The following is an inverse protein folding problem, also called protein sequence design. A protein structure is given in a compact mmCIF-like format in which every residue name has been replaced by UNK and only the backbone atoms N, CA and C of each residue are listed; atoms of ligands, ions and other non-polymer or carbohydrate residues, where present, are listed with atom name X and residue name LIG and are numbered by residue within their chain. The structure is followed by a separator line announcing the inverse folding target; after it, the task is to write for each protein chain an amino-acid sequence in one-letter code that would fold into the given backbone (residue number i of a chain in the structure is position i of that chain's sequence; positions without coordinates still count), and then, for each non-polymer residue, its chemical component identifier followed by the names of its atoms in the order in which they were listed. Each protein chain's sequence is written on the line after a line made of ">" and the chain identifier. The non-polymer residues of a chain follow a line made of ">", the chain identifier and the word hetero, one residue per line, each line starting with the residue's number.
data_IF_296524823564
#
_entry.id   IF_296524823564
#
_cell.length_a   1.000
_cell.length_b   1.000
_cell.length_c   1.000
_cell.angle_alpha   90.00
_cell.angle_beta   90.00
_cell.angle_gamma   90.00
#
_symmetry.space_group_name_H-M   'P 1'
#
loop_
_entity.id
_entity.type
_entity.pdbx_description
1 polymer ?
#
# COMPACT_ATOMS: atom_id res chain seq x y z
N UNK A 1 7.59 22.20 47.07
CA UNK A 1 8.32 20.65 46.12
C UNK A 1 7.09 20.20 45.17
N UNK A 2 5.89 20.15 45.13
CA UNK A 2 4.93 19.98 44.16
C UNK A 2 5.08 20.86 43.13
N UNK A 3 5.29 21.97 42.92
CA UNK A 3 4.99 22.60 41.69
C UNK A 3 6.39 22.40 41.05
N UNK A 4 7.71 21.79 41.29
CA UNK A 4 8.30 21.41 41.03
C UNK A 4 8.37 19.58 39.88
N UNK A 5 7.92 19.20 40.78
CA UNK A 5 7.25 17.90 40.54
C UNK A 5 6.06 17.97 39.49
N UNK A 6 5.40 19.19 39.11
CA UNK A 6 4.35 19.53 38.24
C UNK A 6 5.11 20.04 36.90
N UNK A 7 5.72 20.71 37.05
CA UNK A 7 6.97 20.95 35.77
C UNK A 7 7.33 20.25 35.14
N UNK A 8 8.36 19.44 35.89
CA UNK A 8 9.13 18.08 35.72
C UNK A 8 8.01 17.05 34.79
N UNK A 9 6.84 16.98 35.58
CA UNK A 9 5.62 16.03 34.88
C UNK A 9 5.39 16.25 33.31
N UNK A 10 4.74 18.03 33.77
CA UNK A 10 4.12 18.38 31.95
C UNK A 10 5.27 18.52 31.18
N UNK A 11 7.16 18.96 31.49
CA UNK A 11 7.71 18.50 31.05
C UNK A 11 7.71 17.11 30.22
N UNK A 12 8.05 16.31 30.83
CA UNK A 12 8.16 14.46 30.52
C UNK A 12 6.85 14.16 29.73
N UNK A 13 5.60 14.56 29.69
CA UNK A 13 4.43 14.58 28.68
C UNK A 13 4.50 15.17 27.60
N UNK A 14 4.96 16.31 27.42
CA UNK A 14 5.73 16.86 26.40
C UNK A 14 6.46 16.68 25.62
N UNK A 15 7.40 16.03 26.07
CA UNK A 15 8.85 15.86 25.07
C UNK A 15 8.02 14.28 24.99
N UNK A 16 7.11 13.26 25.53
CA UNK A 16 6.18 12.42 24.61
C UNK A 16 5.45 12.71 23.72
N UNK A 17 5.03 13.56 23.49
CA UNK A 17 4.33 13.87 22.09
C UNK A 17 4.76 14.43 20.63
N UNK A 18 6.27 13.90 20.97
CA UNK A 18 7.27 14.35 19.90
C UNK A 18 7.56 13.04 19.15
N UNK A 19 7.17 12.82 17.74
CA UNK A 19 7.74 11.18 16.75
C UNK A 19 9.08 11.01 17.54
N UNK A 20 9.51 9.98 18.20
CA UNK A 20 10.73 9.93 18.87
C UNK A 20 11.91 10.06 17.40
N UNK A 21 11.18 9.33 16.11
CA UNK A 21 12.33 9.18 14.77
C UNK A 21 12.95 10.30 14.69
N UNK A 22 11.30 11.88 14.17
CA UNK A 22 11.15 12.90 13.64
C UNK A 22 11.69 13.90 14.70
N UNK A 23 11.68 14.07 16.00
CA UNK A 23 11.84 15.27 17.12
C UNK A 23 12.98 16.00 16.10
N UNK A 24 14.33 15.75 16.04
CA UNK A 24 15.35 16.55 15.11
C UNK A 24 14.66 17.38 14.40
N UNK A 25 13.98 16.62 13.43
CA UNK A 25 13.42 17.81 12.20
C UNK A 25 12.57 18.71 12.81
N UNK A 26 11.21 18.51 13.50
CA UNK A 26 10.53 19.34 14.37
C UNK A 26 11.19 20.16 15.30
N UNK A 27 12.52 19.92 15.80
CA UNK A 27 13.22 20.83 16.40
C UNK A 27 13.92 21.82 15.45
N UNK A 28 14.65 21.71 14.65
CA UNK A 28 15.27 22.53 13.65
C UNK A 28 14.21 23.10 12.85
N UNK A 29 13.34 22.72 12.32
CA UNK A 29 12.20 23.48 11.68
C UNK A 29 11.32 24.95 12.66
N UNK A 30 11.49 24.31 13.97
CA UNK A 30 10.90 25.65 14.87
C UNK A 30 11.77 26.45 15.16
N UNK A 31 13.12 25.98 15.41
CA UNK A 31 14.29 27.48 15.63
C UNK A 31 14.54 27.93 14.24
N UNK A 32 14.64 27.12 13.09
CA UNK A 32 14.20 27.97 11.40
C UNK A 32 13.43 29.07 11.38
N UNK A 33 12.46 28.56 12.35
CA UNK A 33 11.14 29.93 12.22
C UNK A 33 11.36 30.66 13.28
N UNK A 34 11.80 30.34 14.52
CA UNK A 34 12.17 31.65 15.18
C UNK A 34 13.11 32.30 14.94
N UNK A 35 14.22 32.07 14.33
CA UNK A 35 15.47 32.85 14.07
C UNK A 35 14.90 34.16 13.09
N UNK A 36 13.88 33.20 12.06
CA UNK A 36 13.36 34.18 10.96
C UNK A 36 12.09 35.12 11.98
N UNK A 37 11.46 34.80 12.84
CA UNK A 37 10.36 35.86 13.69
C UNK A 37 11.41 37.35 14.30
N UNK A 38 12.85 36.45 14.96
CA UNK A 38 13.75 37.09 15.82
C UNK A 38 14.10 38.15 14.61
N UNK A 39 14.77 38.41 13.46
CA UNK A 39 15.66 38.79 12.09
C UNK A 39 14.55 40.25 12.06
N UNK A 40 13.24 39.50 12.03
CA UNK A 40 12.16 40.52 11.73
C UNK A 40 11.21 41.38 12.50
N UNK A 41 12.29 41.11 13.88
CA UNK A 41 11.59 41.70 15.15
C UNK A 41 10.29 41.72 15.63
N UNK A 42 9.52 40.24 15.30
CA UNK A 42 8.22 39.41 15.26
C UNK A 42 8.13 38.90 16.62
N UNK A 43 7.78 39.81 17.50
CA UNK A 43 7.51 39.07 18.97
C UNK A 43 6.25 38.47 18.88
N UNK A 44 5.07 38.67 18.28
CA UNK A 44 4.19 37.73 18.73
C UNK A 44 3.93 36.44 17.47
N UNK A 45 3.67 35.83 17.17
CA UNK A 45 3.18 35.11 16.52
C UNK A 45 1.49 34.49 16.37
N UNK A 46 1.11 34.94 15.39
CA UNK A 46 -0.02 35.04 14.85
C UNK A 46 -0.17 34.63 13.50
N UNK A 47 -1.54 34.18 13.11
CA UNK A 47 -1.97 33.38 11.66
C UNK A 47 -1.15 34.70 10.20
N UNK A 48 -1.10 35.79 10.52
CA UNK A 48 -0.37 37.01 9.39
C UNK A 48 1.07 36.54 9.51
N UNK A 49 1.33 36.00 10.48
CA UNK A 49 3.03 35.77 10.92
C UNK A 49 3.45 34.36 10.43
N UNK A 50 2.32 33.58 10.38
CA UNK A 50 2.56 32.11 9.94
C UNK A 50 2.38 32.71 8.44
N UNK A 51 1.67 33.10 7.87
CA UNK A 51 1.16 33.27 6.46
C UNK A 51 2.29 33.63 5.64
N UNK A 52 3.04 34.89 6.34
CA UNK A 52 4.50 35.30 5.76
C UNK A 52 5.55 34.57 5.32
N UNK A 53 5.26 33.78 6.48
CA UNK A 53 6.87 32.74 6.51
C UNK A 53 7.20 31.87 5.66
N UNK A 54 6.11 31.46 4.66
CA UNK A 54 5.99 30.40 3.45
C UNK A 54 6.00 30.90 2.11
N UNK A 55 7.43 30.49 1.73
CA UNK A 55 8.19 30.44 0.62
C UNK A 55 8.55 29.22 -0.42
N UNK A 56 8.10 27.82 -0.03
CA UNK A 56 8.16 26.73 -0.57
C UNK A 56 7.53 25.82 -1.27
N UNK A 57 7.26 24.64 -1.91
CA UNK A 57 6.44 23.88 -2.70
C UNK A 57 5.48 23.15 -1.85
N UNK A 58 4.00 22.84 -2.06
CA UNK A 58 3.31 22.87 -1.76
C UNK A 58 3.15 21.39 -0.85
N UNK A 59 4.25 20.17 -1.13
CA UNK A 59 4.20 19.23 -0.07
C UNK A 59 5.14 19.50 0.73
N UNK A 60 6.06 19.84 0.41
CA UNK A 60 7.09 21.11 1.48
C UNK A 60 6.28 21.96 3.08
N UNK A 61 5.44 22.47 2.21
CA UNK A 61 4.66 23.23 3.49
C UNK A 61 3.99 23.16 4.19
N UNK A 62 2.98 21.78 3.45
CA UNK A 62 2.83 20.69 4.55
C UNK A 62 3.19 20.38 5.42
N UNK A 63 4.48 19.80 5.48
CA UNK A 63 5.19 19.35 6.16
C UNK A 63 5.70 19.89 7.28
N UNK A 64 5.97 21.46 6.94
CA UNK A 64 6.99 22.13 7.49
C UNK A 64 5.41 23.15 8.36
N UNK A 65 4.22 23.08 8.05
CA UNK A 65 3.10 23.81 8.64
C UNK A 65 2.59 22.80 9.68
N UNK A 66 3.11 21.34 9.65
CA UNK A 66 2.57 20.33 10.41
C UNK A 66 3.50 19.98 11.84
N UNK A 67 4.77 20.50 11.39
CA UNK A 67 5.94 20.65 12.24
C UNK A 67 5.77 22.03 13.04
N UNK A 68 4.96 22.94 13.03
CA UNK A 68 5.15 24.12 13.20
C UNK A 68 3.83 24.17 14.28
N UNK A 69 2.81 23.50 13.36
CA UNK A 69 1.78 23.49 14.10
C UNK A 69 1.92 22.60 15.80
N UNK A 70 2.53 21.54 15.52
CA UNK A 70 2.93 20.82 16.46
C UNK A 70 4.06 21.50 17.63
N UNK A 71 4.85 22.34 17.39
CA UNK A 71 6.23 23.08 17.57
C UNK A 71 5.20 24.04 18.60
N UNK A 72 4.11 25.02 18.25
CA UNK A 72 4.03 26.02 18.46
C UNK A 72 3.14 25.36 19.39
N UNK A 73 2.35 24.49 19.37
CA UNK A 73 1.07 24.43 20.57
C UNK A 73 2.08 23.67 21.80
N UNK A 74 3.07 22.84 21.72
CA UNK A 74 3.54 22.75 22.44
C UNK A 74 4.66 23.30 23.50
N UNK A 75 5.27 24.25 22.76
CA UNK A 75 5.94 25.38 23.12
C UNK A 75 5.63 26.57 23.24
N UNK A 76 4.61 26.80 23.03
CA UNK A 76 3.94 28.30 22.90
C UNK A 76 2.10 28.24 23.44
N UNK A 77 1.82 27.06 23.46
CA UNK A 77 0.11 26.90 23.63
C UNK A 77 -0.09 27.43 22.35
N UNK A 78 0.37 27.45 21.55
CA UNK A 78 -0.47 28.39 20.06
C UNK A 78 -0.78 27.35 19.28
N UNK A 79 -2.40 27.43 19.33
CA UNK A 79 -3.25 26.28 18.41
C UNK A 79 -3.31 27.01 17.21
N UNK A 80 -2.46 26.50 16.44
CA UNK A 80 -2.42 27.04 15.12
C UNK A 80 -3.60 26.43 13.60
N UNK A 81 -4.04 25.21 14.61
CA UNK A 81 -5.56 24.62 13.83
C UNK A 81 -6.51 25.51 13.60
N UNK A 82 -6.63 26.77 14.24
CA UNK A 82 -7.82 27.89 14.34
C UNK A 82 -7.82 28.58 13.73
N UNK A 83 -6.24 28.96 12.73
CA UNK A 83 -6.11 30.01 11.74
C UNK A 83 -6.64 29.20 10.39
N UNK A 84 -7.80 29.48 9.95
CA UNK A 84 -8.73 29.27 8.60
C UNK A 84 -8.15 30.53 7.36
N UNK A 85 -7.74 31.19 7.87
CA UNK A 85 -6.95 31.65 6.58
C UNK A 85 -5.55 30.94 5.87
N UNK A 86 -5.11 30.92 7.09
CA UNK A 86 -3.65 29.49 6.93
C UNK A 86 -4.16 28.45 6.41
N UNK A 87 -5.21 27.66 6.89
CA UNK A 87 -5.63 26.65 6.50
C UNK A 87 -5.99 26.48 5.01
N UNK A 88 -6.85 28.09 4.55
CA UNK A 88 -7.19 27.96 3.34
C UNK A 88 -6.35 27.94 2.55
N UNK A 89 -5.49 28.91 2.70
CA UNK A 89 -3.81 29.63 1.39
C UNK A 89 -3.50 28.24 0.95
N UNK A 90 -3.08 27.05 2.21
CA UNK A 90 -2.32 25.65 2.08
C UNK A 90 -3.43 24.73 0.97
N UNK A 91 -4.67 24.98 1.18
CA UNK A 91 -4.94 24.20 0.41
C UNK A 91 -5.38 24.23 -1.11
N UNK A 92 -5.48 25.88 -1.22
CA UNK A 92 -5.63 26.37 -2.48
C UNK A 92 -3.83 26.22 -3.31
N UNK A 93 -2.57 25.75 -2.35
CA UNK A 93 -1.67 26.14 -2.89
C UNK A 93 -1.28 24.66 -3.46
N UNK A 94 -2.22 23.61 -2.91
CA UNK A 94 -2.04 22.14 -3.04
C UNK A 94 -3.05 21.70 -4.30
N UNK A 95 -3.47 23.06 -4.50
CA UNK A 95 -4.41 22.48 -5.63
C UNK A 95 -3.63 21.95 -7.21
N UNK A 96 -4.22 20.91 -8.05
CA UNK A 96 -2.92 20.35 -8.33
C UNK A 96 -1.68 19.88 -8.38
N UNK A 97 -1.44 19.80 -7.47
CA UNK A 97 -0.32 19.27 -7.07
C UNK A 97 -0.49 17.42 -7.72
N UNK A 98 0.29 17.41 -8.15
CA UNK A 98 0.86 15.77 -7.95
C UNK A 98 1.77 15.13 -8.32
N UNK A 99 1.69 13.89 -6.61
CA UNK A 99 2.80 13.16 -6.66
C UNK A 99 3.76 12.68 -7.51
N UNK A 100 5.32 13.06 -6.73
CA UNK A 100 6.10 12.10 -7.77
C UNK A 100 6.53 11.00 -6.83
N UNK A 101 5.91 9.68 -7.75
CA UNK A 101 6.33 8.11 -7.08
C UNK A 101 7.22 7.98 -7.69
N UNK A 102 7.78 7.19 -7.27
CA UNK A 102 8.59 5.99 -8.05
C UNK A 102 7.64 5.05 -8.97
N UNK A 103 9.24 4.89 -10.01
CA UNK A 103 8.75 4.14 -11.00
C UNK A 103 8.09 2.71 -10.68
N UNK A 104 7.63 2.03 -11.07
CA UNK A 104 7.00 0.26 -11.25
C UNK A 104 7.84 -0.36 -12.41
N UNK A 105 8.24 -1.60 -11.75
CA UNK A 105 8.23 -2.80 -12.76
C UNK A 105 7.26 -3.27 -13.63
N UNK A 106 7.38 -3.81 -14.66
CA UNK A 106 6.26 -4.85 -14.97
C UNK A 106 6.60 -6.12 -14.71
N UNK A 107 5.86 -7.15 -14.95
CA UNK A 107 5.72 -8.62 -14.81
C UNK A 107 6.85 -8.89 -15.50
N UNK A 108 6.90 -8.64 -16.87
CA UNK A 108 7.91 -9.35 -17.90
C UNK A 108 9.81 -8.70 -17.46
N UNK A 109 9.49 -7.57 -17.00
CA UNK A 109 11.08 -7.13 -16.64
C UNK A 109 11.45 -7.83 -15.59
N UNK A 110 10.43 -7.93 -14.35
CA UNK A 110 10.81 -8.82 -13.84
C UNK A 110 11.14 -10.41 -13.92
N UNK A 111 10.95 -10.91 -14.50
CA UNK A 111 10.78 -12.19 -15.28
C UNK A 111 12.41 -12.33 -15.58
N UNK A 112 12.19 -10.91 -16.82
CA UNK A 112 13.71 -11.36 -17.17
C UNK A 112 15.08 -11.06 -16.98
N UNK A 113 15.02 -9.72 -15.68
CA UNK A 113 15.83 -9.31 -15.16
C UNK A 113 16.17 -11.58 -14.38
N UNK A 114 15.02 -12.11 -13.54
CA UNK A 114 15.81 -12.99 -12.81
C UNK A 114 16.20 -14.05 -13.31
N UNK A 115 15.55 -14.32 -14.77
CA UNK A 115 16.47 -15.05 -15.75
C UNK A 115 17.42 -14.85 -16.39
N UNK A 116 17.68 -13.99 -16.74
CA UNK A 116 18.83 -13.56 -17.53
C UNK A 116 20.06 -12.86 -16.67
N UNK A 117 19.85 -12.73 -15.56
CA UNK A 117 21.33 -11.61 -15.18
C UNK A 117 22.16 -12.63 -14.40
N UNK A 118 23.51 -12.84 -13.78
CA UNK A 118 24.32 -13.44 -13.72
C UNK A 118 24.13 -13.87 -12.58
N UNK A 119 23.91 -14.70 -11.59
CA UNK A 119 24.03 -15.22 -10.15
C UNK A 119 25.69 -14.69 -9.14
N UNK A 120 26.08 -14.64 -9.73
CA UNK A 120 27.73 -13.75 -9.87
C UNK A 120 27.92 -12.83 -8.95
N UNK A 121 27.20 -11.69 -9.78
CA UNK A 121 26.89 -10.51 -9.03
C UNK A 121 25.56 -10.14 -8.39
N UNK A 122 24.83 -10.53 -8.96
CA UNK A 122 23.12 -10.09 -8.62
C UNK A 122 22.25 -11.32 -7.76
N UNK A 123 22.85 -12.40 -6.86
CA UNK A 123 22.24 -13.43 -6.39
C UNK A 123 21.26 -12.61 -5.69
N UNK A 124 21.76 -11.53 -4.29
CA UNK A 124 21.61 -11.26 -3.21
C UNK A 124 20.62 -9.90 -4.02
N UNK A 125 20.33 -9.27 -5.16
CA UNK A 125 19.77 -8.02 -5.81
C UNK A 125 18.52 -9.05 -6.19
N UNK A 126 18.64 -10.19 -7.14
CA UNK A 126 17.63 -11.04 -7.21
C UNK A 126 16.55 -11.50 -5.97
N UNK A 127 17.21 -12.23 -5.29
CA UNK A 127 16.44 -12.46 -3.49
C UNK A 127 15.96 -10.95 -2.71
N UNK A 128 16.61 -9.80 -2.95
CA UNK A 128 15.59 -8.75 -2.74
C UNK A 128 14.66 -7.90 -3.29
N UNK A 129 14.57 -8.40 -4.67
CA UNK A 129 13.76 -8.28 -5.56
C UNK A 129 12.66 -9.17 -5.36
N UNK A 130 12.68 -10.21 -5.52
CA UNK A 130 11.89 -11.21 -5.01
C UNK A 130 10.47 -11.35 -3.91
N UNK A 131 11.68 -11.12 -2.44
CA UNK A 131 11.17 -10.49 -1.31
C UNK A 131 10.33 -9.25 -1.35
N UNK A 132 10.82 -8.08 -2.17
CA UNK A 132 10.55 -6.79 -2.45
C UNK A 132 9.23 -6.04 -2.38
N UNK A 133 8.83 -7.81 -3.83
CA UNK A 133 7.56 -7.43 -4.62
C UNK A 133 6.78 -8.34 -3.68
N UNK A 134 7.17 -9.61 -3.96
CA UNK A 134 6.36 -10.17 -3.31
C UNK A 134 5.41 -10.47 -2.16
N UNK A 135 6.49 -9.69 -0.95
CA UNK A 135 6.02 -9.14 0.16
C UNK A 135 5.31 -7.80 0.57
N UNK A 136 5.63 -7.03 -0.63
CA UNK A 136 5.17 -5.44 -0.98
C UNK A 136 5.92 -4.63 0.03
N UNK A 137 7.36 -5.15 0.15
CA UNK A 137 8.27 -4.60 1.37
C UNK A 137 8.87 -3.53 1.02
N UNK A 138 8.74 -2.54 1.84
CA UNK A 138 9.57 -1.75 2.22
C UNK A 138 11.06 -1.72 2.29
N UNK A 139 12.15 -0.99 2.01
CA UNK A 139 13.29 -1.30 1.80
C UNK A 139 13.93 -1.29 3.36
N UNK A 140 13.37 -0.04 4.75
CA UNK A 140 13.51 -0.62 5.81
C UNK A 140 12.82 -1.88 6.32
N UNK A 141 11.72 -2.60 5.47
CA UNK A 141 11.54 -3.62 6.32
C UNK A 141 12.53 -5.26 5.55
N UNK A 142 12.58 -4.70 4.02
CA UNK A 142 14.36 -5.63 3.90
C UNK A 142 15.38 -5.71 5.00
N UNK A 143 15.33 -4.44 5.15
CA UNK A 143 16.86 -4.11 5.61
C UNK A 143 16.54 -4.38 7.57
N UNK A 144 15.67 -4.79 8.37
CA UNK A 144 15.49 -5.36 8.97
C UNK A 144 15.31 -7.19 9.23
N UNK A 145 14.80 -7.15 8.39
CA UNK A 145 14.23 -9.15 8.04
C UNK A 145 15.66 -9.87 8.90
N UNK A 146 15.35 -10.91 9.70
CA UNK A 146 16.18 -11.64 10.13
C UNK A 146 15.86 -13.00 9.72
N UNK A 147 16.84 -14.03 9.96
CA UNK A 147 17.01 -15.16 9.59
C UNK A 147 15.28 -16.39 9.76
N UNK A 148 15.06 -15.70 11.26
CA UNK A 148 14.59 -16.34 12.20
C UNK A 148 13.17 -15.64 11.40
N UNK A 149 13.00 -14.76 10.68
CA UNK A 149 11.70 -14.41 9.72
C UNK A 149 11.42 -15.13 8.63
N UNK A 150 12.36 -15.84 8.29
CA UNK A 150 11.97 -16.89 7.32
C UNK A 150 11.99 -18.43 7.22
N UNK A 151 10.82 -18.86 6.87
CA UNK A 151 10.62 -20.48 6.97
C UNK A 151 9.94 -21.02 5.77
N UNK A 152 11.48 -22.11 5.86
CA UNK A 152 11.59 -22.89 4.21
C UNK A 152 10.07 -24.30 4.55
N UNK A 153 9.34 -24.41 3.67
CA UNK A 153 8.28 -25.75 3.84
C UNK A 153 8.39 -26.22 2.79
N UNK A 154 9.91 -26.54 1.99
CA UNK A 154 10.03 -27.31 0.69
C UNK A 154 9.24 -26.56 -0.60
N UNK A 155 8.17 -26.27 -0.26
CA UNK A 155 7.42 -26.16 -1.52
C UNK A 155 6.90 -24.23 -1.46
N UNK A 156 7.51 -23.82 -0.47
CA UNK A 156 7.11 -22.40 -0.43
C UNK A 156 8.30 -21.65 0.87
N UNK A 157 8.55 -20.42 0.71
CA UNK A 157 8.91 -19.88 1.69
C UNK A 157 8.18 -18.89 2.51
N UNK A 158 7.94 -18.94 4.17
CA UNK A 158 7.09 -18.19 4.68
C UNK A 158 8.23 -17.00 5.01
N UNK A 159 7.47 -16.09 4.63
CA UNK A 159 8.15 -14.62 5.97
C UNK A 159 7.59 -13.89 6.48
N UNK A 160 8.10 -13.60 7.83
CA UNK A 160 7.37 -12.78 8.76
C UNK A 160 8.07 -11.32 8.55
N UNK A 161 7.39 -10.50 8.31
CA UNK A 161 7.64 -9.14 8.35
C UNK A 161 6.90 -8.26 9.61
N UNK A 162 7.91 -8.22 10.56
CA UNK A 162 7.73 -7.71 12.11
C UNK A 162 7.93 -6.01 12.03
N UNK A 163 7.51 -5.68 13.02
CA UNK A 163 8.33 -4.26 13.40
C UNK A 163 7.72 -3.12 12.43
N UNK A 164 6.56 -3.42 11.41
CA UNK A 164 6.34 -2.25 10.38
C UNK A 164 6.50 -0.91 11.15
N UNK A 165 5.95 0.02 10.01
CA UNK A 165 5.57 1.18 10.11
C UNK A 165 4.58 2.00 11.11
N UNK A 166 3.54 0.34 11.11
CA UNK A 166 2.30 0.40 11.96
C UNK A 166 2.01 -0.11 12.92
N UNK A 167 3.30 -0.87 13.34
CA UNK A 167 3.26 -1.57 14.49
C UNK A 167 2.32 -3.18 14.15
N UNK A 168 1.84 -3.35 13.11
CA UNK A 168 1.33 -4.05 12.57
C UNK A 168 2.64 -5.56 11.64
N UNK A 169 2.30 -6.80 12.51
CA UNK A 169 3.35 -7.93 11.38
C UNK A 169 2.24 -8.13 10.63
N UNK A 170 2.75 -8.99 9.94
CA UNK A 170 2.29 -8.98 8.44
C UNK A 170 3.69 -10.16 7.85
N UNK A 171 2.66 -11.72 7.50
CA UNK A 171 3.45 -12.47 6.66
C UNK A 171 2.75 -12.41 4.96
N UNK A 172 4.08 -13.08 4.66
CA UNK A 172 3.52 -13.23 3.14
C UNK A 172 4.20 -14.74 2.14
N UNK A 173 3.83 -15.32 1.27
CA UNK A 173 4.29 -16.48 0.47
C UNK A 173 5.47 -16.22 -0.64
N UNK A 174 5.91 -16.90 -0.77
CA UNK A 174 6.74 -16.96 -1.87
C UNK A 174 6.87 -18.31 -2.42
N UNK A 175 6.18 -18.44 -3.43
CA UNK A 175 5.63 -20.18 -4.65
C UNK A 175 6.40 -19.87 -5.69
N UNK A 176 6.24 -21.27 -6.59
CA UNK A 176 7.18 -21.05 -7.83
C UNK A 176 6.09 -20.68 -8.51
N UNK A 177 4.85 -19.92 -8.22
CA UNK A 177 3.50 -19.65 -9.33
C UNK A 177 3.96 -18.73 -10.12
N UNK A 178 4.95 -18.42 -10.92
CA UNK A 178 5.08 -18.10 -12.20
C UNK A 178 5.09 -18.77 -13.25
N UNK A 179 4.55 -18.18 -14.28
CA UNK A 179 4.45 -19.21 -15.88
C UNK A 179 5.31 -19.32 -16.39
N UNK A 180 6.24 -18.85 -15.74
CA UNK A 180 7.89 -18.22 -16.86
C UNK A 180 8.84 -19.64 -16.84
N UNK A 181 8.11 -20.46 -15.40
CA UNK A 181 9.63 -21.53 -15.84
C UNK A 181 10.95 -21.17 -14.48
N UNK A 182 10.57 -20.24 -13.30
CA UNK A 182 12.25 -19.33 -12.77
C UNK A 182 11.77 -20.39 -11.27
N UNK A 183 12.44 -20.92 -11.20
CA UNK A 183 12.42 -21.24 -9.44
C UNK A 183 12.71 -20.52 -8.69
N UNK A 184 11.46 -20.09 -7.94
CA UNK A 184 11.96 -18.33 -7.21
C UNK A 184 11.95 -19.09 -5.95
N UNK A 185 11.59 -19.99 -5.01
CA UNK A 185 12.75 -20.81 -3.91
C UNK A 185 14.21 -20.89 -4.32
N UNK A 186 14.57 -21.52 -5.19
CA UNK A 186 15.87 -22.54 -5.21
C UNK A 186 16.66 -21.28 -5.67
N UNK A 187 15.86 -19.91 -6.14
CA UNK A 187 16.94 -18.96 -5.79
C UNK A 187 17.09 -18.23 -4.86
N UNK A 188 16.10 -18.13 -4.00
CA UNK A 188 16.34 -18.04 -2.67
C UNK A 188 16.96 -18.66 -1.95
N UNK A 189 17.00 -20.18 -1.96
CA UNK A 189 17.56 -21.25 -0.97
C UNK A 189 19.21 -20.99 -2.06
N UNK A 190 19.85 -20.98 -2.82
CA UNK A 190 20.91 -20.34 -3.18
C UNK A 190 21.13 -19.27 -2.52
N UNK A 191 20.83 -18.40 -2.20
CA UNK A 191 21.54 -17.42 -1.28
C UNK A 191 21.37 -17.59 -0.30
N UNK A 192 20.87 -18.42 0.86
CA UNK A 192 20.71 -18.75 1.82
C UNK A 192 21.83 -19.55 2.38
N UNK A 193 22.13 -20.71 1.66
CA UNK A 193 23.25 -21.70 1.61
C UNK A 193 24.72 -21.27 1.58
N UNK A 194 24.38 -19.94 0.94
CA UNK A 194 25.85 -19.26 0.96
C UNK A 194 26.32 -18.46 2.47
N UNK A 195 24.97 -18.40 3.49
CA UNK A 195 25.66 -17.49 4.63
C UNK A 195 26.80 -18.37 5.40
N UNK A 196 27.74 -17.35 5.42
CA UNK A 196 28.56 -17.84 6.21
C UNK A 196 28.08 -18.24 7.73
N UNK A 197 29.14 -19.30 8.12
CA UNK A 197 28.51 -19.83 9.68
C UNK A 197 29.55 -18.60 10.80
N UNK A 198 30.20 -17.69 10.49
CA UNK A 198 31.27 -16.70 11.12
C UNK A 198 29.88 -15.12 11.27
N UNK A 199 28.82 -15.33 10.68
CA UNK A 199 28.35 -14.35 10.34
C UNK A 199 27.46 -13.80 12.07
N UNK A 200 27.75 -13.05 12.79
CA UNK A 200 27.26 -13.16 14.33
C UNK A 200 26.09 -12.27 14.22
N UNK A 201 25.70 -11.70 13.53
CA UNK A 201 24.18 -11.56 13.85
C UNK A 201 23.08 -11.65 12.55
N UNK A 202 22.44 -11.90 13.10
CA UNK A 202 20.56 -12.50 12.59
C UNK A 202 20.32 -11.82 11.56
N UNK A 203 20.68 -10.87 10.69
CA UNK A 203 19.91 -9.93 9.54
C UNK A 203 20.11 -11.27 8.21
N UNK A 204 19.00 -11.45 7.86
CA UNK A 204 18.92 -12.21 6.70
C UNK A 204 19.61 -11.76 5.67
N UNK A 205 19.86 -10.65 4.43
CA UNK A 205 20.41 -9.94 3.78
C UNK A 205 21.92 -10.06 4.27
N UNK A 206 22.56 -10.68 3.87
CA UNK A 206 24.13 -10.05 3.68
C UNK A 206 25.03 -9.49 2.55
N UNK A 207 25.49 -8.77 2.12
CA UNK A 207 26.62 -7.90 1.19
C UNK A 207 26.87 -9.34 0.55
N UNK A 208 27.15 -9.43 -0.69
CA UNK A 208 27.33 -10.34 -1.25
C UNK A 208 28.07 -9.92 -2.36
N UNK A 209 29.19 -10.37 -2.98
CA UNK A 209 30.06 -10.54 -4.25
C UNK A 209 31.08 -11.14 -4.18
N UNK A 210 31.05 -11.26 -5.82
CA UNK A 210 31.46 -12.01 -6.59
C UNK A 210 31.06 -13.82 -5.97
N UNK A 211 29.95 -14.05 -6.07
CA UNK A 211 29.50 -15.66 -5.52
C UNK A 211 29.37 -15.87 -4.42
N UNK A 212 30.04 -14.94 -3.08
CA UNK A 212 30.02 -15.54 -1.84
C UNK A 212 29.20 -14.34 -1.09
N UNK A 213 28.42 -14.86 -0.16
CA UNK A 213 28.51 -13.69 0.78
C UNK A 213 29.41 -12.94 1.73
N UNK A 214 29.76 -12.33 2.63
CA UNK A 214 30.56 -11.48 3.51
C UNK A 214 30.02 -11.81 4.76
N UNK A 215 30.44 -11.37 5.64
CA UNK A 215 29.42 -11.38 7.00
C UNK A 215 29.18 -10.03 7.36
N UNK A 216 29.09 -9.59 6.48
CA UNK A 216 28.73 -8.11 6.57
C UNK A 216 26.85 -7.78 6.31
N UNK A 217 26.33 -6.95 7.13
CA UNK A 217 24.91 -6.57 6.62
C UNK A 217 24.93 -6.00 5.93
N UNK A 218 23.41 -5.77 5.08
CA UNK A 218 23.35 -4.73 4.24
C UNK A 218 22.69 -3.36 4.68
N UNK A 219 23.34 -2.34 4.25
CA UNK A 219 23.01 -1.03 4.71
C UNK A 219 22.17 -0.79 4.11
N UNK A 220 20.87 0.21 5.48
CA UNK A 220 19.56 0.64 4.87
C UNK A 220 19.50 1.20 3.65
N UNK A 221 20.50 2.20 3.01
CA UNK A 221 20.46 2.90 1.89
C UNK A 221 20.82 1.96 1.07
N UNK A 222 21.32 0.87 1.02
CA UNK A 222 21.63 0.01 -0.17
C UNK A 222 20.35 -0.35 -0.85
N UNK A 223 19.19 -0.61 0.40
CA UNK A 223 18.19 -1.38 -0.40
C UNK A 223 17.65 0.05 -1.28
N UNK A 224 17.62 0.98 -1.17
CA UNK A 224 16.97 2.20 -1.83
C UNK A 224 17.38 1.89 -2.75
N UNK A 225 18.72 2.03 -3.61
CA UNK A 225 19.02 1.96 -4.61
C UNK A 225 19.03 0.44 -6.03
N UNK A 226 18.76 -0.52 -4.81
CA UNK A 226 18.55 -1.88 -5.55
C UNK A 226 17.58 -1.72 -6.42
N UNK A 227 16.21 -1.18 -6.38
CA UNK A 227 15.28 -0.75 -7.97
C UNK A 227 15.59 -0.90 -9.20
N UNK A 228 16.58 1.12 -8.65
CA UNK A 228 17.52 1.65 -9.68
C UNK A 228 18.48 0.61 -10.57
N UNK A 229 19.76 -0.33 -9.45
CA UNK A 229 20.84 -1.38 -10.17
C UNK A 229 19.56 -2.28 -11.08
N UNK A 230 17.94 -2.62 -10.55
CA UNK A 230 17.72 -3.83 -11.60
C UNK A 230 17.30 -3.43 -13.24
N UNK A 231 16.72 -1.50 -12.99
CA UNK A 231 16.66 -0.81 -13.42
C UNK A 231 17.73 -0.40 -15.03
N UNK A 232 18.97 -0.40 -14.67
CA UNK A 232 19.95 -0.17 -14.94
C UNK A 232 20.80 -1.13 -15.80
N UNK A 233 20.41 -2.41 -15.11
CA UNK A 233 20.77 -4.17 -15.88
C UNK A 233 19.71 -3.92 -16.57
N UNK A 234 18.29 -3.60 -16.96
CA UNK A 234 17.43 -3.85 -17.85
C UNK A 234 17.58 -3.03 -18.70
N UNK A 235 17.98 -1.76 -19.36
CA UNK A 235 18.32 -0.53 -19.89
C UNK A 235 17.65 0.15 -20.05
N UNK A 236 16.39 0.17 -18.67
CA UNK A 236 15.21 1.02 -18.61
C UNK A 236 15.56 2.64 -18.88
N UNK A 237 14.66 3.26 -19.37
CA UNK A 237 14.72 5.08 -18.94
C UNK A 237 14.49 5.80 -17.88
N UNK A 238 15.36 6.24 -17.77
CA UNK A 238 15.36 6.88 -16.17
C UNK A 238 15.34 6.17 -15.48
N UNK A 239 16.49 5.36 -15.03
CA UNK A 239 16.93 4.21 -13.86
C UNK A 239 16.77 4.51 -12.49
N UNK A 240 16.96 6.27 -12.60
CA UNK A 240 17.10 6.62 -11.35
C UNK A 240 16.07 6.99 -10.75
N UNK A 241 14.74 7.34 -11.23
CA UNK A 241 13.25 7.61 -10.80
C UNK A 241 12.88 6.02 -9.78
N UNK A 242 13.91 5.11 -10.09
CA UNK A 242 12.84 3.67 -9.51
C UNK A 242 13.95 3.73 -8.41
N UNK A 243 13.17 3.94 -7.48
CA UNK A 243 13.81 4.65 -6.50
C UNK A 243 13.33 3.52 -5.17
N UNK A 244 13.44 3.35 -3.67
CA UNK A 244 13.26 2.14 -2.64
C UNK A 244 11.76 2.00 -2.47
N UNK A 245 10.91 2.73 -2.81
CA UNK A 245 9.32 2.43 -2.98
C UNK A 245 9.19 1.59 -4.34
N UNK A 246 10.21 1.47 -5.65
CA UNK A 246 9.18 0.63 -6.75
C UNK A 246 9.07 -0.67 -6.16
N UNK A 247 9.83 -2.13 -5.81
CA UNK A 247 9.31 -3.13 -5.29
C UNK A 247 7.58 -2.94 -4.85
N UNK A 248 7.49 -2.44 -3.85
CA UNK A 248 6.15 -2.23 -2.84
C UNK A 248 5.15 -1.59 -3.93
N UNK A 249 5.28 -0.35 -4.73
CA UNK A 249 4.84 0.17 -5.90
C UNK A 249 4.50 -1.12 -6.67
N UNK A 250 5.15 -1.61 -7.14
CA UNK A 250 5.19 -2.97 -8.40
C UNK A 250 4.05 -3.74 -7.90
N UNK A 251 4.42 -4.27 -6.61
CA UNK A 251 3.59 -5.55 -5.62
C UNK A 251 2.29 -4.92 -5.86
N UNK A 252 1.98 -3.77 -5.69
CA UNK A 252 0.69 -3.01 -6.08
C UNK A 252 0.11 -2.89 -6.99
N UNK A 253 0.69 -2.71 -7.80
CA UNK A 253 0.34 -2.49 -9.46
C UNK A 253 -0.44 -4.16 -9.93
N UNK A 254 0.88 -4.90 -9.88
CA UNK A 254 1.02 -6.55 -10.35
C UNK A 254 -0.71 -7.02 -9.81
N UNK A 255 -0.85 -6.94 -8.65
CA UNK A 255 -1.98 -6.56 -7.59
C UNK A 255 -3.38 -6.34 -8.09
N UNK A 256 -3.53 -5.12 -8.28
CA UNK A 256 -4.23 -4.39 -9.27
C UNK A 256 -4.76 -4.89 -10.68
N UNK A 257 -3.61 -4.98 -11.28
CA UNK A 257 -3.81 -5.58 -12.76
C UNK A 257 -4.41 -7.52 -12.29
N UNK A 258 -4.40 -7.77 -11.39
CA UNK A 258 -4.96 -9.28 -11.11
C UNK A 258 -6.43 -9.49 -10.91
N UNK A 259 -6.75 -8.45 -10.65
CA UNK A 259 -8.48 -7.80 -10.41
C UNK A 259 -8.60 -9.08 -9.25
N UNK A 260 -7.20 -8.57 -8.01
CA UNK A 260 -7.53 -8.68 -6.37
C UNK A 260 -8.49 -8.26 -6.04
N UNK A 261 -9.33 -8.23 -4.87
CA UNK A 261 -10.25 -7.46 -3.85
C UNK A 261 -9.21 -6.34 -2.96
N UNK A 262 -9.95 -5.24 -2.92
CA UNK A 262 -9.41 -4.52 -1.92
C UNK A 262 -9.22 -4.76 -0.64
N UNK A 263 -10.17 -5.73 -0.27
CA UNK A 263 -9.43 -6.51 1.38
C UNK A 263 -7.72 -7.33 0.83
N UNK A 264 -8.14 -8.18 0.09
CA UNK A 264 -6.70 -8.79 -0.38
C UNK A 264 -5.64 -7.87 -0.23
N UNK A 265 -5.90 -6.83 -1.23
CA UNK A 265 -4.86 -5.75 -1.33
C UNK A 265 -4.47 -5.19 -0.30
N UNK A 266 -5.02 -4.60 0.73
CA UNK A 266 -5.15 -3.99 2.36
C UNK A 266 -4.69 -4.75 2.91
N UNK A 267 -4.74 -5.88 3.25
CA UNK A 267 -4.10 -6.72 3.71
C UNK A 267 -2.82 -7.57 3.57
N UNK A 268 -2.41 -7.18 2.39
CA UNK A 268 -1.44 -8.11 1.83
C UNK A 268 -0.30 -6.46 1.79
N UNK A 269 0.03 -5.41 1.60
CA UNK A 269 0.59 -4.93 1.98
C UNK A 269 0.60 -4.40 3.32
N UNK A 270 -0.37 -4.37 4.05
CA UNK A 270 -1.01 -3.63 4.94
C UNK A 270 -1.27 -2.00 5.18
N UNK A 271 -2.34 -1.81 4.05
CA UNK A 271 -2.35 -0.30 4.17
C UNK A 271 -3.84 -0.58 4.85
N UNK A 272 -3.26 1.00 5.13
CA UNK A 272 -4.90 1.22 6.13
C UNK A 272 -6.29 1.64 5.66
N UNK A 273 -5.43 2.54 4.35
CA UNK A 273 -6.61 3.10 3.44
C UNK A 273 -7.09 2.56 1.93
N UNK A 274 -7.95 2.43 1.23
CA UNK A 274 -8.11 2.46 0.53
C UNK A 274 -8.00 3.02 -0.27
N UNK A 275 -8.08 4.59 -0.49
CA UNK A 275 -7.57 5.20 -1.26
C UNK A 275 -6.26 5.15 -2.12
N UNK A 276 -5.50 4.72 -1.19
CA UNK A 276 -3.87 4.08 -1.72
C UNK A 276 -4.24 3.03 -2.91
N UNK A 277 -5.07 2.14 -3.08
CA UNK A 277 -5.29 1.16 -3.56
C UNK A 277 -5.93 1.71 -4.67
N UNK A 278 -6.82 2.46 -4.47
CA UNK A 278 -7.82 3.06 -5.24
C UNK A 278 -6.86 3.63 -6.61
N UNK A 279 -6.16 4.37 -6.71
CA UNK A 279 -5.23 4.99 -7.22
C UNK A 279 -4.26 3.92 -8.04
N UNK A 280 -3.98 2.82 -8.01
CA UNK A 280 -3.14 1.83 -8.51
C UNK A 280 -4.42 1.10 -9.69
N UNK A 281 -5.17 0.86 -8.89
CA UNK A 281 -7.06 0.12 -9.67
C UNK A 281 -7.16 1.13 -10.68
N UNK A 282 -7.29 2.64 -10.89
CA UNK A 282 -7.57 3.09 -11.45
C UNK A 282 -7.20 3.36 -12.54
N UNK A 283 -5.42 2.82 -12.77
CA UNK A 283 -4.65 2.51 -13.33
C UNK A 283 -4.40 1.60 -14.39
N UNK A 284 -5.04 0.89 -13.80
CA UNK A 284 -4.87 -0.31 -14.09
C UNK A 284 -5.22 -0.62 -15.86
N UNK A 285 -4.70 -1.13 -16.43
CA UNK A 285 -5.25 -1.17 -18.05
C UNK A 285 -6.30 -2.68 -18.40
N UNK A 286 -5.65 -3.61 -17.41
CA UNK A 286 -6.49 -4.80 -17.68
C UNK A 286 -8.05 -4.48 -17.05
N UNK A 287 -7.81 -3.28 -16.07
CA UNK A 287 -9.34 -3.09 -15.17
C UNK A 287 -10.34 -1.87 -16.27
N UNK A 288 -9.32 -0.94 -16.69
CA UNK A 288 -10.02 -0.35 -18.34
C UNK A 288 -10.18 -1.09 -19.56
N UNK A 289 -9.89 -2.10 -19.50
CA UNK A 289 -10.05 -3.04 -20.85
C UNK A 289 -11.70 -3.58 -19.91
N UNK A 290 -11.93 -4.34 -19.31
CA UNK A 290 -12.63 -4.81 -18.71
C UNK A 290 -13.97 -4.10 -18.61
N UNK A 291 -13.65 -3.14 -18.27
CA UNK A 291 -14.64 -1.91 -18.15
C UNK A 291 -15.18 -1.21 -19.41
N UNK A 292 -14.40 -1.44 -20.25
CA UNK A 292 -14.41 -0.86 -22.03
C UNK A 292 -15.08 -1.94 -22.50
N UNK A 293 -15.01 -3.37 -22.61
CA UNK A 293 -15.43 -4.66 -23.03
C UNK A 293 -16.93 -4.33 -22.23
N UNK A 294 -17.08 -4.14 -21.07
CA UNK A 294 -18.38 -4.20 -20.47
C UNK A 294 -19.46 -2.87 -20.83
N UNK A 295 -18.49 -1.71 -21.42
CA UNK A 295 -19.31 -0.75 -21.58
C UNK A 295 -19.55 -0.89 -23.47
N UNK A 296 -19.17 -1.67 -24.04
CA UNK A 296 -19.34 -1.73 -25.51
C UNK A 296 -19.91 -3.52 -25.76
N UNK A 297 -20.33 -3.77 -23.95
CA UNK A 297 -21.42 -5.32 -24.83
C UNK A 297 -20.49 -6.31 -25.30
N UNK A 298 -18.68 -6.40 -25.17
CA UNK A 298 -18.34 -7.81 -25.66
C UNK A 298 -17.94 -8.35 -23.88
N UNK A 299 -18.93 -7.87 -23.10
CA UNK A 299 -18.52 -8.83 -21.71
C UNK A 299 -19.13 -9.93 -20.97
N UNK A 300 -17.81 -11.08 -21.61
CA UNK A 300 -17.85 -12.37 -21.21
C UNK A 300 -19.20 -13.13 -20.98
N UNK A 301 -19.85 -13.97 -21.98
CA UNK A 301 -20.59 -15.20 -21.83
C UNK A 301 -19.85 -16.28 -21.06
N UNK A 302 -20.58 -16.43 -20.44
CA UNK A 302 -19.99 -17.64 -18.79
C UNK A 302 -19.91 -18.76 -20.07
N UNK A 303 -18.67 -19.44 -19.89
CA UNK A 303 -18.17 -20.24 -21.09
C UNK A 303 -17.65 -21.32 -19.81
N UNK A 304 -18.45 -21.84 -18.58
CA UNK A 304 -18.35 -23.06 -17.89
C UNK A 304 -19.00 -24.10 -18.69
N UNK A 305 -18.61 -24.33 -20.41
CA UNK A 305 -18.38 -26.03 -20.24
C UNK A 305 -17.64 -27.02 -19.96
N UNK A 306 -18.26 -27.36 -18.84
CA UNK A 306 -17.53 -28.84 -17.97
C UNK A 306 -18.29 -29.84 -18.70
N UNK A 307 -17.65 -30.29 -19.23
CA UNK A 307 -18.35 -31.59 -20.09
C UNK A 307 -18.29 -32.59 -18.86
N UNK A 308 -19.72 -33.15 -18.80
CA UNK A 308 -20.14 -34.75 -18.53
C UNK A 308 -21.30 -34.65 -19.01
N UNK A 309 -21.38 -35.93 -19.56
CA UNK A 309 -22.30 -36.29 -20.80
C UNK A 309 -23.15 -37.29 -19.60
N UNK A 310 -24.77 -36.99 -20.36
CA UNK A 310 -25.64 -38.20 -19.84
C UNK A 310 -26.78 -37.75 -20.28
N UNK A 311 -27.24 -38.45 -21.50
CA UNK A 311 -28.73 -38.42 -21.69
C UNK A 311 -29.92 -38.54 -20.65
N UNK A 312 -31.13 -38.37 -20.82
CA UNK A 312 -32.46 -39.09 -21.64
C UNK A 312 -33.47 -37.89 -21.08
N UNK A 313 -34.09 -37.61 -22.58
CA UNK A 313 -35.31 -37.10 -22.69
C UNK A 313 -36.28 -36.57 -22.23
N UNK A 314 -37.59 -35.67 -22.45
CA UNK A 314 -38.92 -35.32 -22.52
C UNK A 314 -39.07 -33.69 -22.94
N UNK A 315 -39.62 -34.42 -24.34
CA UNK A 315 -40.58 -33.36 -25.24
C UNK A 315 -40.85 -31.70 -25.36
N UNK A 316 -40.90 -31.04 -25.86
CA UNK A 316 -41.35 -29.85 -26.61
C UNK A 316 -42.37 -29.59 -25.70
N UNK A 317 -42.91 -27.97 -25.73
CA UNK A 317 -43.63 -27.29 -26.17
C UNK A 317 -43.19 -25.72 -26.51
N UNK A 318 -42.96 -25.24 -27.03
CA UNK A 318 -42.63 -23.83 -27.75
C UNK A 318 -43.93 -22.59 -27.63
N UNK A 319 -43.43 -21.48 -26.84
CA UNK A 319 -44.33 -20.11 -26.92
C UNK A 319 -43.20 -18.97 -26.93
N UNK A 320 -44.01 -17.85 -27.57
CA UNK A 320 -43.13 -16.44 -28.27
C UNK A 320 -43.01 -15.45 -26.66
N UNK A 321 -41.99 -14.88 -27.03
CA UNK A 321 -41.35 -13.41 -26.94
C UNK A 321 -42.21 -12.89 -25.68
N UNK A 322 -41.48 -12.43 -24.25
CA UNK A 322 -41.23 -10.43 -24.20
C UNK A 322 -40.03 -10.35 -23.98
N UNK A 323 -39.43 -9.47 -24.10
CA UNK A 323 -38.51 -8.73 -23.58
C UNK A 323 -38.51 -7.76 -22.43
N UNK A 324 -37.59 -8.15 -21.43
CA UNK A 324 -37.33 -6.37 -20.51
C UNK A 324 -36.01 -7.23 -20.04
N UNK A 325 -35.45 -5.84 -19.25
CA UNK A 325 -34.04 -5.38 -19.32
C UNK A 325 -33.42 -5.70 -17.46
N UNK A 326 -32.83 -6.87 -17.39
CA UNK A 326 -32.13 -7.31 -16.36
C UNK A 326 -31.02 -6.32 -16.03
N UNK A 327 -30.73 -5.22 -14.91
CA UNK A 327 -30.06 -4.90 -14.36
C UNK A 327 -29.81 -5.77 -12.92
N UNK A 328 -28.42 -6.19 -13.00
CA UNK A 328 -27.98 -6.73 -11.83
C UNK A 328 -27.89 -5.50 -10.84
N UNK A 329 -29.05 -5.57 -10.00
CA UNK A 329 -28.82 -5.29 -8.22
C UNK A 329 -28.52 -6.61 -7.27
N UNK A 330 -27.68 -6.30 -6.40
CA UNK A 330 -27.02 -7.41 -5.32
C UNK A 330 -28.43 -7.24 -4.27
N UNK A 331 -29.47 -8.05 -5.06
CA UNK A 331 -30.35 -8.03 -3.96
C UNK A 331 -30.60 -9.87 -3.99
N UNK A 332 -30.58 -10.70 -3.30
CA UNK A 332 -31.19 -12.17 -3.22
C UNK A 332 -32.15 -11.93 -2.52
N UNK A 333 -33.37 -12.26 -3.83
CA UNK A 333 -34.16 -11.98 -3.86
C UNK A 333 -34.97 -14.02 -3.39
N UNK A 334 -34.80 -14.04 -2.35
CA UNK A 334 -35.23 -15.32 -1.47
C UNK A 334 -37.09 -15.39 -1.55
N UNK A 335 -37.11 -16.14 -2.83
CA UNK A 335 -39.02 -16.73 -3.08
C UNK A 335 -39.10 -17.63 -2.18
N UNK A 336 -40.00 -17.43 -1.27
CA UNK A 336 -39.83 -18.37 0.23
C UNK A 336 -41.79 -18.56 0.45
N UNK A 337 -42.37 -19.41 -0.41
CA UNK A 337 -43.39 -19.61 -0.23
C UNK A 337 -44.20 -19.63 1.37
N UNK A 338 -44.91 -19.41 1.64
CA UNK A 338 -45.95 -20.23 3.17
C UNK A 338 -46.27 -18.65 3.94
N UNK A 339 -47.09 -18.82 5.13
CA UNK A 339 -47.70 -17.74 5.54
C UNK A 339 -46.57 -17.15 7.22
N UNK A 340 -46.60 -16.16 7.70
CA UNK A 340 -46.02 -15.38 8.84
C UNK A 340 -44.61 -15.02 8.59
N UNK A 341 -43.99 -13.75 8.04
CA UNK A 341 -42.76 -13.19 8.10
C UNK A 341 -43.04 -11.57 8.45
N UNK A 342 -42.06 -11.87 9.83
CA UNK A 342 -41.05 -10.67 10.33
C UNK A 342 -40.50 -10.00 8.96
N UNK A 343 -39.84 -8.96 8.57
CA UNK A 343 -38.96 -8.39 7.54
C UNK A 343 -38.06 -7.98 9.02
N UNK A 344 -36.48 -8.62 9.29
CA UNK A 344 -36.10 -8.24 10.25
C UNK A 344 -34.74 -7.32 9.73
N UNK A 345 -34.66 -6.00 9.80
CA UNK A 345 -33.30 -5.29 9.05
C UNK A 345 -32.47 -4.89 10.36
N UNK A 346 -31.38 -5.10 10.10
CA UNK A 346 -30.39 -4.56 11.27
C UNK A 346 -29.64 -4.28 10.40
N UNK A 347 -29.08 -2.51 11.00
CA UNK A 347 -27.74 -1.93 10.75
C UNK A 347 -27.84 -1.36 9.27
N UNK A 348 -28.79 -0.33 9.31
CA UNK A 348 -29.06 0.16 8.07
C UNK A 348 -28.92 1.30 8.07
N UNK A 349 -27.67 2.55 7.79
CA UNK A 349 -27.24 3.88 7.93
C UNK A 349 -27.86 4.54 6.28
N UNK A 350 -28.37 5.61 6.22
CA UNK A 350 -28.62 6.41 4.82
C UNK A 350 -29.52 5.04 3.60
N UNK A 351 -30.26 4.21 3.75
CA UNK A 351 -30.94 3.84 3.76
C UNK A 351 -32.34 4.30 3.16
N UNK A 352 -33.19 4.45 1.69
CA UNK A 352 -34.68 4.48 1.86
C UNK A 352 -35.02 3.39 1.10
N UNK A 353 -36.35 2.58 1.74
CA UNK A 353 -37.10 1.35 1.70
C UNK A 353 -38.38 2.05 0.92
N UNK A 354 -39.05 1.11 -0.30
CA UNK A 354 -40.01 1.21 -0.78
C UNK A 354 -40.84 -0.28 -0.70
N UNK A 355 -41.71 0.03 0.32
CA UNK A 355 -42.26 -1.65 0.55
C UNK A 355 -43.65 -1.31 -0.40
N UNK A 356 -43.55 -2.13 -1.35
CA UNK A 356 -45.05 -1.71 -2.35
C UNK A 356 -45.78 -3.42 -1.93
N UNK A 357 -46.74 -3.19 -1.36
CA UNK A 357 -47.71 -4.26 -0.89
C UNK A 357 -48.68 -4.58 -1.80
N UNK A 358 -48.83 -5.57 -2.75
CA UNK A 358 -49.76 -6.13 -3.98
C UNK A 358 -50.64 -6.79 -2.96
N UNK A 359 -51.95 -6.29 -2.85
CA UNK A 359 -52.95 -7.68 -2.62
C UNK A 359 -53.80 -8.00 -3.95
N UNK A 360 -53.47 -9.06 -4.13
CA UNK A 360 -54.75 -9.83 -4.75
C UNK A 360 -56.00 -10.36 -4.63
N UNK A 361 -56.69 -9.16 -4.24
CA UNK A 361 -58.24 -9.90 -4.57
C UNK A 361 -58.20 -10.51 -5.60
N UNK A 362 -58.94 -12.02 -5.69
CA UNK A 362 -59.35 -12.57 -6.59
C UNK A 362 -60.65 -12.72 -5.82
N UNK A 363 -61.94 -11.85 -6.20
CA UNK A 363 -63.11 -12.26 -5.67
C UNK A 363 -63.33 -13.64 -6.23
N UNK A 364 -64.52 -14.22 -5.45
CA UNK A 364 -65.61 -15.33 -6.03
C UNK A 364 -65.49 -15.82 -7.39
#
# INVERSE_FOLDING_TARGET
>A
MENFELEDAVKEVMDGILPKKSRKIYEAQYDTFVKWCCQRKLENVNEDVLLKSKTLSSSTLWAHYSMLKTMLNVKRNIDVSKFYKLSAFLKRKSEGYKPKNAKVLTLDQIDKFLLEVPDKDFLMIKVALIFGVAGACRGKELHQLTISDVTDMDHALLVNVRNTKNNVDRNFIINNSNKNGIDLIEVCRKYMALRKPETTHSRFFVRYEKSQCTVQAIGKNTFGKIPQKVAEYLNLPNSTLYTGHCFRRTSASLLADSGASIDVWKRHGGWKSASVAEGYIENSINTKKIVADSIFGLGVGNSTESASAHQVSGSAVSASSASSTSSKNNILQNTIDGANRLLNIVNCSNVNIHVNINTNNKDL
#
